data_IF_154656017972
#
_entry.id   IF_154656017972
#
_cell.length_a   1.000
_cell.length_b   1.000
_cell.length_c   1.000
_cell.angle_alpha   90.00
_cell.angle_beta   90.00
_cell.angle_gamma   90.00
#
_symmetry.space_group_name_H-M   'P 1'
#
loop_
_entity.id
_entity.type
_entity.pdbx_description
1 polymer ?
#
# COMPACT_ATOMS: atom_id res chain seq x y z
N UNK A 1 -20.23 28.46 36.80
CA UNK A 1 -20.29 27.91 35.74
C UNK A 1 -18.87 27.59 34.97
N UNK A 2 -18.35 26.57 35.28
CA UNK A 2 -17.40 25.91 34.49
C UNK A 2 -17.61 25.58 33.25
N UNK A 3 -17.33 25.26 31.90
CA UNK A 3 -17.43 24.59 30.54
C UNK A 3 -17.08 23.31 31.13
N UNK A 4 -18.23 22.18 30.23
CA UNK A 4 -17.56 20.58 30.02
C UNK A 4 -16.61 20.55 29.66
N UNK A 5 -15.44 19.87 30.18
CA UNK A 5 -14.49 18.67 29.43
C UNK A 5 -15.27 18.09 28.89
N UNK A 6 -15.41 18.32 27.55
CA UNK A 6 -15.58 17.07 26.45
C UNK A 6 -14.54 16.25 26.20
N UNK A 7 -14.77 15.25 26.98
CA UNK A 7 -14.18 14.31 26.82
C UNK A 7 -14.67 13.80 25.48
N UNK A 8 -14.14 14.69 24.19
CA UNK A 8 -14.25 14.14 23.22
C UNK A 8 -13.39 13.16 22.65
N UNK A 9 -13.63 12.16 22.17
CA UNK A 9 -13.34 10.77 21.88
C UNK A 9 -11.79 10.85 21.53
N UNK A 10 -11.05 9.87 22.63
CA UNK A 10 -9.80 8.88 22.84
C UNK A 10 -10.51 8.12 21.38
N UNK A 11 -9.84 8.35 20.30
CA UNK A 11 -9.11 7.20 19.57
C UNK A 11 -10.34 7.11 18.61
N UNK A 12 -11.35 7.48 17.90
CA UNK A 12 -12.22 6.48 17.33
C UNK A 12 -11.37 6.27 15.68
N UNK A 13 -10.15 5.12 15.80
CA UNK A 13 -9.70 4.64 14.61
C UNK A 13 -11.35 4.03 13.54
N UNK A 14 -10.99 4.95 12.17
CA UNK A 14 -12.31 4.84 11.28
C UNK A 14 -11.87 3.67 10.52
N UNK A 15 -11.85 2.61 10.92
CA UNK A 15 -11.93 1.29 10.01
C UNK A 15 -12.36 1.62 8.86
N UNK A 16 -12.58 1.51 7.54
CA UNK A 16 -12.90 1.48 6.17
C UNK A 16 -13.18 0.38 6.18
N UNK A 17 -14.28 -0.18 6.05
CA UNK A 17 -14.85 -1.34 5.62
C UNK A 17 -14.73 -1.72 3.90
N UNK A 18 -14.49 -2.82 3.69
CA UNK A 18 -14.16 -3.14 2.51
C UNK A 18 -14.02 -3.06 1.02
N UNK A 19 -13.14 -2.88 0.36
CA UNK A 19 -13.29 -3.26 -0.71
C UNK A 19 -12.04 -4.09 -1.44
N UNK A 20 -12.48 -5.17 -2.40
CA UNK A 20 -11.64 -5.70 -3.32
C UNK A 20 -10.83 -4.88 -4.74
N UNK A 21 -10.05 -4.40 -4.81
CA UNK A 21 -9.74 -3.39 -5.83
C UNK A 21 -8.15 -4.11 -6.89
N UNK A 22 -9.08 -4.40 -8.00
CA UNK A 22 -8.26 -4.93 -9.50
C UNK A 22 -8.33 -6.56 -9.22
N UNK A 23 -9.18 -6.65 -10.16
CA UNK A 23 -9.78 -8.73 -10.29
C UNK A 23 -10.18 -8.65 -11.51
N UNK A 24 -8.68 -9.28 -12.75
CA UNK A 24 -9.20 -9.88 -13.64
C UNK A 24 -8.06 -11.38 -14.06
N UNK A 25 -8.51 -11.89 -14.30
CA UNK A 25 -8.24 -13.34 -14.61
C UNK A 25 -7.67 -13.78 -13.66
N UNK A 26 -6.16 -14.13 -13.77
CA UNK A 26 -5.44 -14.92 -12.19
C UNK A 26 -4.88 -13.82 -12.03
N UNK A 27 -4.72 -12.35 -12.00
CA UNK A 27 -4.21 -11.74 -10.74
C UNK A 27 -5.49 -10.84 -10.35
N UNK A 28 -4.77 -10.67 -8.93
CA UNK A 28 -5.73 -10.45 -7.98
C UNK A 28 -4.76 -9.31 -6.64
N UNK A 29 -5.45 -8.05 -6.54
CA UNK A 29 -5.09 -7.17 -5.76
C UNK A 29 -6.15 -6.91 -5.16
N UNK A 30 -5.62 -6.90 -3.37
CA UNK A 30 -6.23 -6.03 -2.17
C UNK A 30 -5.92 -5.82 -1.93
N UNK A 31 -6.64 -4.16 -1.27
CA UNK A 31 -5.83 -3.11 -0.88
C UNK A 31 -7.45 -2.28 0.40
N UNK A 32 -7.14 -2.66 1.52
CA UNK A 32 -8.40 -1.45 2.48
C UNK A 32 -7.69 0.10 2.52
N UNK A 33 -8.52 0.77 2.30
CA UNK A 33 -8.24 2.32 2.83
C UNK A 33 -7.45 2.81 3.96
N UNK A 34 -6.75 3.51 4.56
CA UNK A 34 -6.11 3.67 5.66
C UNK A 34 -5.21 4.81 5.68
N UNK A 35 -5.83 5.95 6.83
CA UNK A 35 -5.29 7.22 7.43
C UNK A 35 -5.09 7.37 8.51
N UNK A 36 -4.05 8.18 9.05
CA UNK A 36 -3.56 8.82 9.67
C UNK A 36 -3.25 10.06 9.91
N UNK A 37 -4.19 11.02 10.87
CA UNK A 37 -4.47 12.08 11.29
C UNK A 37 -4.23 12.62 12.85
N UNK A 38 -3.03 13.65 13.42
CA UNK A 38 -2.80 13.75 14.38
C UNK A 38 -3.96 14.72 14.93
N UNK A 39 -4.17 15.05 16.28
CA UNK A 39 -5.32 15.43 16.70
C UNK A 39 -5.35 17.14 16.73
N UNK A 40 -3.43 17.53 16.55
CA UNK A 40 -3.26 19.02 16.40
C UNK A 40 -2.43 19.48 15.43
N UNK A 41 -3.12 19.14 14.05
CA UNK A 41 -2.78 19.72 12.82
C UNK A 41 -3.07 20.81 12.40
N UNK A 42 -2.39 21.99 11.95
CA UNK A 42 -2.83 22.84 11.53
C UNK A 42 -4.20 23.10 10.71
N UNK A 43 -5.40 23.87 10.72
CA UNK A 43 -6.28 24.00 10.29
C UNK A 43 -5.96 24.35 8.62
N UNK A 44 -4.80 25.24 8.58
CA UNK A 44 -4.26 25.92 7.24
C UNK A 44 -3.58 25.03 6.52
N UNK A 45 -3.34 23.86 7.23
CA UNK A 45 -2.80 22.81 6.33
C UNK A 45 -3.27 22.12 4.48
N UNK A 46 -2.71 22.57 3.59
CA UNK A 46 -3.17 22.16 2.32
C UNK A 46 -2.96 20.66 1.98
N UNK A 47 -4.05 20.02 1.64
CA UNK A 47 -4.05 18.36 1.27
C UNK A 47 -3.58 18.37 -0.37
N UNK A 48 -3.00 17.76 -0.40
CA UNK A 48 -2.38 17.46 -1.76
C UNK A 48 -2.55 16.03 -2.52
N UNK A 49 -2.79 15.46 -3.25
CA UNK A 49 -3.04 14.41 -3.58
C UNK A 49 -1.58 13.88 -4.46
N UNK A 50 -1.16 12.68 -3.99
CA UNK A 50 -0.88 11.84 -4.49
C UNK A 50 -0.77 10.34 -5.09
N UNK A 51 0.11 10.23 -6.19
CA UNK A 51 -0.53 8.97 -7.18
C UNK A 51 0.90 8.49 -7.65
N UNK A 52 1.55 7.55 -7.24
CA UNK A 52 2.71 6.82 -7.01
C UNK A 52 2.36 5.29 -8.02
N UNK A 53 3.04 5.29 -9.22
CA UNK A 53 2.97 3.67 -9.49
C UNK A 53 4.21 2.93 -9.20
N UNK A 54 3.48 2.03 -8.89
CA UNK A 54 5.00 0.71 -8.18
C UNK A 54 4.60 -0.47 -9.09
N UNK A 55 5.71 -1.13 -8.90
CA UNK A 55 6.21 -2.41 -9.88
C UNK A 55 6.53 -3.76 -8.64
N UNK A 56 6.26 -4.96 -9.32
CA UNK A 56 6.34 -6.01 -9.02
C UNK A 56 6.70 -6.76 -9.89
N UNK A 57 7.69 -7.35 -10.05
CA UNK A 57 8.28 -7.89 -11.38
C UNK A 57 8.61 -10.09 -10.46
N UNK A 58 7.76 -10.85 -11.34
CA UNK A 58 7.36 -12.04 -11.02
C UNK A 58 8.41 -12.66 -12.23
N UNK A 59 9.32 -13.70 -12.01
CA UNK A 59 10.31 -14.60 -12.39
C UNK A 59 9.60 -15.61 -12.90
N UNK A 60 9.55 -15.67 -13.89
CA UNK A 60 8.90 -17.43 -14.88
C UNK A 60 10.19 -18.54 -14.74
N UNK A 61 10.24 -19.77 -13.92
CA UNK A 61 11.17 -20.43 -13.92
C UNK A 61 11.46 -21.22 -15.70
N UNK A 62 10.43 -20.97 -16.42
CA UNK A 62 10.81 -21.92 -17.55
C UNK A 62 11.80 -21.32 -18.74
N UNK A 63 13.09 -21.60 -19.05
CA UNK A 63 13.50 -21.32 -20.06
C UNK A 63 12.86 -20.85 -21.25
N UNK A 64 13.05 -19.60 -22.01
CA UNK A 64 12.04 -18.95 -22.95
C UNK A 64 11.08 -18.17 -22.75
N UNK A 65 10.39 -18.50 -21.21
CA UNK A 65 9.48 -17.23 -20.90
C UNK A 65 9.74 -16.21 -20.73
N UNK A 66 9.51 -15.03 -20.91
CA UNK A 66 10.02 -13.72 -20.00
C UNK A 66 9.33 -13.80 -18.52
N UNK A 67 10.12 -12.83 -18.23
CA UNK A 67 9.38 -12.09 -16.52
C UNK A 67 8.05 -11.20 -17.15
N UNK A 68 7.39 -11.62 -15.92
CA UNK A 68 6.00 -11.23 -16.31
C UNK A 68 6.09 -9.52 -15.23
N UNK A 69 5.54 -8.50 -15.14
CA UNK A 69 5.20 -7.21 -14.14
C UNK A 69 3.72 -7.19 -14.20
N UNK A 70 3.62 -6.73 -12.54
CA UNK A 70 2.20 -6.48 -12.54
C UNK A 70 2.29 -5.02 -11.65
N UNK A 71 1.64 -3.96 -12.34
CA UNK A 71 1.87 -2.76 -11.65
C UNK A 71 1.03 -2.26 -11.10
N UNK A 72 0.95 -1.48 -9.41
CA UNK A 72 0.04 -1.46 -8.21
C UNK A 72 -0.08 0.50 -9.11
N UNK A 73 -0.98 0.93 -8.03
CA UNK A 73 -0.87 2.39 -7.59
C UNK A 73 -1.24 2.86 -6.45
N UNK A 74 -0.19 3.19 -5.57
CA UNK A 74 -0.60 3.77 -4.11
C UNK A 74 -0.89 5.05 -4.78
N UNK A 75 -2.04 5.31 -3.93
CA UNK A 75 -2.78 6.49 -4.00
C UNK A 75 -3.44 7.09 -2.87
N UNK A 76 -2.92 8.14 -2.27
CA UNK A 76 -2.72 9.05 -0.93
C UNK A 76 -3.07 10.74 -0.83
N UNK A 77 -3.32 11.06 -0.12
CA UNK A 77 -3.26 12.45 0.32
C UNK A 77 -2.87 12.77 1.46
N UNK A 78 -1.84 14.02 1.71
CA UNK A 78 -0.94 14.54 2.60
C UNK A 78 -1.14 15.66 2.74
N UNK A 79 -0.70 16.35 3.88
CA UNK A 79 -0.85 17.99 4.13
C UNK A 79 0.36 18.33 4.62
N UNK A 80 1.26 17.29 4.69
CA UNK A 80 2.55 17.72 5.56
C UNK A 80 2.32 17.02 6.67
N UNK A 81 1.53 16.65 7.10
CA UNK A 81 1.83 16.15 8.76
C UNK A 81 0.90 15.53 8.55
N UNK A 82 -0.07 14.78 8.18
CA UNK A 82 -1.01 14.01 8.10
C UNK A 82 -1.44 13.32 6.73
N UNK A 83 -1.85 11.96 6.59
CA UNK A 83 -1.78 11.17 5.52
C UNK A 83 -3.34 10.59 5.69
N UNK A 84 -4.56 10.78 4.85
CA UNK A 84 -5.48 9.95 4.29
C UNK A 84 -5.38 9.45 3.35
N UNK A 85 -6.44 8.16 3.18
CA UNK A 85 -7.31 7.54 1.94
C UNK A 85 -5.72 6.86 1.16
N UNK A 86 -5.03 6.91 1.92
CA UNK A 86 -3.85 5.65 1.45
C UNK A 86 -4.32 4.57 0.93
N UNK A 87 -4.33 4.19 -0.37
CA UNK A 87 -4.40 2.72 -0.63
C UNK A 87 -3.78 2.57 -1.68
N UNK A 88 -3.36 1.13 -1.82
CA UNK A 88 -2.95 0.36 -3.09
C UNK A 88 -4.29 -0.50 -3.96
N UNK A 89 -3.95 0.05 -5.45
CA UNK A 89 -4.85 -0.33 -6.49
C UNK A 89 -3.99 -0.99 -7.45
N UNK A 90 -4.82 -2.55 -7.52
CA UNK A 90 -4.30 -3.12 -8.71
C UNK A 90 -4.37 -2.80 -10.27
N UNK A 91 -3.24 -2.54 -10.78
CA UNK A 91 -3.58 -1.83 -12.06
C UNK A 91 -3.50 -2.97 -13.28
N UNK A 92 -4.36 -3.67 -13.67
CA UNK A 92 -4.82 -4.41 -14.60
C UNK A 92 -3.89 -4.82 -15.75
N UNK A 93 -4.97 -3.57 -16.17
CA UNK A 93 -5.25 -3.09 -17.42
C UNK A 93 -2.83 -2.65 -17.96
N UNK A 94 -2.80 -2.31 -17.40
CA UNK A 94 -1.05 -2.08 -17.00
C UNK A 94 -0.21 -3.59 -16.78
N UNK A 95 -0.69 -3.87 -16.13
CA UNK A 95 -0.02 -5.55 -16.11
C UNK A 95 0.52 -6.76 -16.83
N UNK A 96 1.02 -7.54 -16.95
CA UNK A 96 1.40 -8.58 -17.82
C UNK A 96 0.01 -9.75 -17.87
N UNK A 97 -0.38 -9.90 -18.77
CA UNK A 97 -1.28 -10.72 -18.80
C UNK A 97 -0.99 -12.44 -18.49
N UNK A 98 -1.88 -13.09 -18.34
CA UNK A 98 -2.15 -14.34 -17.51
C UNK A 98 -2.69 -14.93 -17.90
N UNK A 99 -1.79 -16.50 -18.48
CA UNK A 99 -2.61 -17.84 -19.40
C UNK A 99 -3.03 -18.53 -18.84
N UNK A 100 -1.82 -19.17 -18.26
CA UNK A 100 -2.41 -20.33 -17.19
C UNK A 100 -1.47 -19.98 -15.25
N UNK A 101 -0.40 -19.16 -15.29
CA UNK A 101 -0.38 -18.10 -14.41
C UNK A 101 -1.34 -17.50 -13.23
N UNK A 102 -1.00 -17.48 -12.11
CA UNK A 102 -1.83 -16.65 -11.04
C UNK A 102 -0.76 -15.70 -10.23
N UNK A 103 -0.81 -14.78 -9.79
CA UNK A 103 -0.63 -13.34 -9.37
C UNK A 103 -1.99 -12.99 -8.04
N UNK A 104 -1.12 -13.31 -6.94
CA UNK A 104 -2.19 -12.54 -5.66
C UNK A 104 -1.11 -11.92 -4.91
N UNK A 105 -2.07 -10.35 -4.21
CA UNK A 105 -1.21 -9.83 -3.49
C UNK A 105 -2.24 -9.04 -2.67
N UNK A 106 -1.92 -9.00 -1.20
CA UNK A 106 -2.94 -8.77 0.14
C UNK A 106 -1.70 -7.43 0.67
N UNK A 107 -2.59 -6.40 0.76
CA UNK A 107 -2.07 -5.11 1.00
C UNK A 107 -2.45 -4.63 2.47
N UNK A 108 -2.12 -4.73 3.30
CA UNK A 108 -2.52 -4.28 5.22
C UNK A 108 -1.74 -3.42 5.38
N UNK A 109 -2.43 -2.10 5.40
CA UNK A 109 -2.17 -0.54 5.90
C UNK A 109 -2.59 -0.30 7.35
N UNK A 110 -1.35 -0.32 7.97
CA UNK A 110 -1.43 0.65 9.46
C UNK A 110 -0.97 1.83 9.53
N UNK A 111 -1.23 2.76 10.53
CA UNK A 111 -0.70 3.68 10.87
C UNK A 111 0.64 3.75 12.29
N UNK A 112 1.70 4.18 11.90
CA UNK A 112 3.36 3.47 12.51
C UNK A 112 3.85 4.61 13.25
N UNK A 113 3.77 5.49 12.95
CA UNK A 113 4.58 6.89 13.82
C UNK A 113 3.55 6.85 14.51
N UNK A 114 4.30 7.73 16.22
CA UNK A 114 3.29 7.71 17.27
C UNK A 114 2.76 8.97 17.37
N UNK A 115 1.96 9.17 18.22
CA UNK A 115 1.53 10.15 18.38
C UNK A 115 1.88 11.39 18.49
N UNK A 116 3.29 11.20 19.33
CA UNK A 116 4.26 12.12 19.74
C UNK A 116 5.20 12.99 18.32
N UNK A 117 4.97 12.27 17.38
CA UNK A 117 5.62 12.61 16.02
C UNK A 117 5.01 13.42 15.27
N UNK A 118 5.70 14.24 14.71
CA UNK A 118 5.44 15.31 14.45
C UNK A 118 4.45 15.18 12.49
N UNK A 119 4.99 13.76 12.29
CA UNK A 119 4.46 13.49 10.84
C UNK A 119 4.12 12.32 11.20
N UNK A 120 2.87 12.10 10.54
CA UNK A 120 1.74 10.70 10.32
C UNK A 120 3.13 9.57 9.17
N UNK A 121 3.07 8.57 9.42
CA UNK A 121 3.85 7.57 8.49
C UNK A 121 2.53 6.15 9.00
N UNK A 122 2.17 6.06 7.42
CA UNK A 122 1.35 4.44 7.14
C UNK A 122 2.59 3.96 6.82
N UNK A 123 1.99 2.33 7.01
CA UNK A 123 2.86 0.96 6.72
C UNK A 123 1.76 0.36 6.32
N UNK A 124 2.45 -0.49 4.83
CA UNK A 124 1.45 -1.17 4.12
C UNK A 124 2.57 -2.70 4.17
N UNK A 125 2.08 -3.38 4.79
CA UNK A 125 2.66 -4.63 4.77
C UNK A 125 1.81 -5.49 3.70
N UNK A 126 2.69 -6.14 2.49
CA UNK A 126 2.06 -6.59 1.90
C UNK A 126 2.55 -8.45 1.74
N UNK A 127 1.69 -9.64 1.20
CA UNK A 127 1.51 -10.90 1.39
C UNK A 127 1.42 -11.16 0.01
N UNK A 128 1.91 -11.96 -1.18
CA UNK A 128 1.54 -12.08 -2.04
C UNK A 128 1.67 -13.84 -2.26
N UNK A 129 0.94 -14.54 -4.03
CA UNK A 129 1.74 -14.88 -4.10
C UNK A 129 2.04 -15.52 -5.50
N UNK A 130 3.01 -15.77 -5.94
CA UNK A 130 3.24 -16.33 -7.51
C UNK A 130 3.20 -17.74 -8.09
N UNK A 131 2.08 -18.05 -8.60
CA UNK A 131 2.25 -19.29 -9.18
C UNK A 131 2.01 -19.14 -11.03
N UNK A 132 3.41 -19.76 -11.39
CA UNK A 132 3.75 -19.42 -12.74
C UNK A 132 2.97 -20.71 -13.61
N UNK A 133 2.53 -21.79 -12.60
CA UNK A 133 1.86 -23.09 -14.08
C UNK A 133 0.55 -24.08 -13.46
N UNK A 134 0.19 -23.64 -12.13
CA UNK A 134 -0.63 -24.07 -11.62
C UNK A 134 -0.01 -25.48 -10.52
N UNK A 135 1.23 -25.30 -10.32
CA UNK A 135 2.01 -26.52 -9.75
C UNK A 135 2.79 -26.06 -8.77
N UNK A 136 2.49 -25.03 -8.14
CA UNK A 136 3.55 -24.45 -6.97
C UNK A 136 4.01 -23.41 -6.93
N UNK A 137 3.00 -22.77 -5.81
CA UNK A 137 2.89 -21.37 -5.26
C UNK A 137 4.46 -20.64 -4.68
N UNK A 138 4.74 -19.58 -5.38
CA UNK A 138 5.56 -18.99 -3.84
C UNK A 138 5.14 -17.79 -3.64
N UNK A 139 5.12 -17.84 -2.03
CA UNK A 139 4.85 -16.81 -1.04
C UNK A 139 6.25 -15.67 -1.21
N UNK A 140 6.03 -14.43 -1.78
CA UNK A 140 6.48 -13.25 -1.30
C UNK A 140 5.87 -12.26 -0.42
N UNK A 141 6.98 -11.08 0.41
CA UNK A 141 6.61 -9.50 1.00
C UNK A 141 6.79 -9.11 1.13
N UNK A 142 6.74 -7.86 2.01
CA UNK A 142 7.65 -6.82 1.99
C UNK A 142 6.54 -5.52 3.07
N UNK A 143 7.15 -4.53 2.61
CA UNK A 143 6.61 -2.97 3.12
C UNK A 143 6.81 -2.00 2.11
N UNK A 144 5.57 -1.52 2.11
CA UNK A 144 5.59 0.21 1.35
C UNK A 144 5.25 0.86 2.81
N UNK A 145 6.11 2.19 2.64
CA UNK A 145 5.99 2.67 3.58
C UNK A 145 5.74 4.09 3.25
N UNK A 146 5.15 5.02 3.85
CA UNK A 146 4.57 6.35 3.23
C UNK A 146 5.05 7.02 4.00
N UNK A 147 5.82 8.24 4.35
CA UNK A 147 5.73 9.46 5.26
C UNK A 147 5.72 10.82 4.91
N UNK A 148 4.65 11.23 5.63
CA UNK A 148 4.53 12.89 5.39
C UNK A 148 5.74 13.84 6.04
N UNK A 149 5.74 14.98 5.55
CA UNK A 149 6.91 15.78 5.56
C UNK A 149 6.53 17.03 6.06
N UNK A 150 6.81 18.07 6.68
CA UNK A 150 6.73 19.56 7.14
C UNK A 150 7.05 20.20 6.29
N UNK A 151 8.06 20.38 5.21
CA UNK A 151 8.43 20.78 3.97
C UNK A 151 6.92 20.93 2.83
N UNK A 152 5.84 20.08 3.50
CA UNK A 152 4.76 19.74 2.34
C UNK A 152 4.87 18.83 1.22
N UNK A 153 6.14 17.91 1.26
CA UNK A 153 6.75 16.59 0.73
C UNK A 153 5.99 15.24 1.46
N UNK A 154 5.74 14.50 0.55
CA UNK A 154 5.74 12.84 0.97
C UNK A 154 6.69 12.26 0.51
N UNK A 155 7.47 11.14 1.61
CA UNK A 155 8.57 10.31 0.80
C UNK A 155 8.12 8.63 1.19
N UNK A 156 8.24 7.95 -0.20
CA UNK A 156 7.60 6.76 -0.03
C UNK A 156 8.84 6.09 -0.32
N UNK A 157 9.03 4.66 0.66
CA UNK A 157 9.70 3.69 0.00
C UNK A 157 9.32 2.13 0.38
N UNK A 158 9.94 1.89 -0.77
CA UNK A 158 8.98 0.32 -1.51
C UNK A 158 9.96 -0.73 -1.13
N UNK A 159 9.65 -2.03 -0.69
CA UNK A 159 11.02 -2.53 -0.39
C UNK A 159 10.46 -4.31 -0.49
N UNK A 160 10.97 -5.63 -1.00
CA UNK A 160 10.96 -6.68 -0.31
C UNK A 160 11.28 -7.55 0.69
N UNK A 161 10.81 -7.73 1.43
CA UNK A 161 11.47 -8.38 2.74
C UNK A 161 11.65 -9.85 2.54
N UNK A 162 11.34 -10.51 2.09
CA UNK A 162 11.06 -11.80 1.50
C UNK A 162 10.59 -12.37 0.33
N UNK A 163 10.95 -13.52 -0.34
CA UNK A 163 10.65 -13.82 -1.68
C UNK A 163 11.22 -15.54 -1.39
N UNK A 164 10.56 -16.52 -1.23
CA UNK A 164 11.10 -17.62 -1.27
C UNK A 164 12.03 -18.51 -2.07
N UNK A 165 11.93 -17.83 -2.95
CA UNK A 165 13.12 -18.08 -4.25
C UNK A 165 13.74 -16.91 -4.88
N UNK A 166 13.66 -16.15 -4.62
CA UNK A 166 14.04 -14.48 -4.78
C UNK A 166 13.24 -13.92 -6.73
N UNK A 167 12.10 -14.66 -6.57
CA UNK A 167 11.27 -14.70 -7.86
C UNK A 167 10.82 -13.56 -7.72
N UNK A 168 10.66 -12.87 -7.04
CA UNK A 168 9.37 -11.56 -7.32
C UNK A 168 10.63 -10.92 -6.64
N UNK A 169 10.76 -9.13 -7.29
CA UNK A 169 11.47 -8.09 -6.89
C UNK A 169 10.23 -7.11 -7.02
N UNK A 170 10.53 -6.12 -5.83
CA UNK A 170 10.15 -4.70 -5.68
C UNK A 170 10.88 -3.67 -6.51
N UNK A 171 10.31 -2.92 -7.32
CA UNK A 171 10.80 -1.53 -7.91
C UNK A 171 9.60 -0.30 -8.53
N UNK A 172 10.19 1.11 -8.52
CA UNK A 172 8.98 2.00 -8.77
C UNK A 172 9.23 1.86 -10.78
#
# INVERSE_FOLDING_TARGET
MVDPVSVAGLGLAVFSTGAEYGNSGNFSSTSKAVSYMHPKTPNSARWRDMNTRIKLTAFHPRPGWSRQVFYFRLIYQYNGYDIRNARVEGLVDASSGMYTSSFTVNWRGQSHSRQSNPVSQIVFNFVGRWDPHGLGDVSFGGQLVISASLNGSAYESFGMDFSERNWVRAGY
#
